data_IF_903712425394
#
_entry.id   IF_903712425394
#
_cell.length_a   1.000
_cell.length_b   1.000
_cell.length_c   1.000
_cell.angle_alpha   90.00
_cell.angle_beta   90.00
_cell.angle_gamma   90.00
#
_symmetry.space_group_name_H-M   'P 1'
#
loop_
_entity.id
_entity.type
_entity.pdbx_description
1 polymer ?
#
# COMPACT_ATOMS: atom_id res chain seq x y z
N UNK A 1 -7.23 21.59 24.08
CA UNK A 1 -7.63 20.41 23.05
C UNK A 1 -6.76 19.23 22.82
N UNK A 2 -6.79 18.45 23.09
CA UNK A 2 -5.68 17.13 22.82
C UNK A 2 -6.21 16.86 21.43
N UNK A 3 -4.95 17.18 20.23
CA UNK A 3 -5.29 16.62 18.89
C UNK A 3 -5.01 15.04 19.09
N UNK A 4 -6.08 14.25 18.87
CA UNK A 4 -5.77 12.68 18.53
C UNK A 4 -5.11 12.26 17.02
N UNK A 5 -4.24 11.51 17.12
CA UNK A 5 -3.96 10.58 15.73
C UNK A 5 -4.91 9.66 15.28
N UNK A 6 -5.47 9.93 14.19
CA UNK A 6 -6.27 9.42 13.15
C UNK A 6 -6.60 8.11 13.26
N UNK A 7 -7.71 7.30 13.03
CA UNK A 7 -7.68 6.00 13.31
C UNK A 7 -7.42 5.31 11.48
N UNK A 8 -6.89 4.55 11.25
CA UNK A 8 -6.91 3.30 9.85
C UNK A 8 -7.86 3.18 9.48
N UNK A 9 -8.18 3.43 8.42
CA UNK A 9 -9.37 2.86 7.40
C UNK A 9 -9.26 1.68 7.22
N UNK A 10 -7.87 1.17 6.93
CA UNK A 10 -7.29 0.19 6.34
C UNK A 10 -7.45 -0.90 7.30
N UNK A 11 -6.50 -0.36 8.93
CA UNK A 11 -6.53 -1.27 9.92
C UNK A 11 -7.93 -1.81 10.58
N UNK A 12 -9.04 -0.78 10.59
CA UNK A 12 -10.16 -0.86 11.15
C UNK A 12 -11.11 -1.79 10.30
N UNK A 13 -11.19 -1.46 9.25
CA UNK A 13 -11.72 -3.27 8.13
C UNK A 13 -11.38 -4.10 8.22
N UNK A 14 -9.67 -4.22 8.14
CA UNK A 14 -9.00 -5.89 8.05
C UNK A 14 -9.73 -6.07 9.86
N UNK A 15 -9.33 -5.38 10.51
CA UNK A 15 -9.61 -5.95 12.25
C UNK A 15 -11.19 -6.68 11.95
N UNK A 16 -12.25 -6.29 11.63
CA UNK A 16 -13.24 -6.35 11.39
C UNK A 16 -13.63 -7.52 10.36
N UNK A 17 -12.94 -7.90 9.46
CA UNK A 17 -13.01 -9.04 8.61
C UNK A 17 -12.85 -8.66 7.53
N UNK A 18 -13.14 -7.53 6.83
CA UNK A 18 -13.61 -6.65 5.74
C UNK A 18 -12.31 -6.79 4.83
N UNK A 19 -12.77 -6.74 3.26
CA UNK A 19 -11.95 -6.31 2.15
C UNK A 19 -11.22 -4.90 2.20
N UNK A 20 -10.28 -4.89 2.16
CA UNK A 20 -9.97 -3.39 1.60
C UNK A 20 -9.18 -3.45 0.06
N UNK A 21 -10.31 -2.27 -0.70
CA UNK A 21 -9.54 -2.17 -1.85
C UNK A 21 -8.13 -0.81 -1.82
N UNK A 22 -7.37 -1.35 -2.73
CA UNK A 22 -6.91 0.22 -2.58
C UNK A 22 -6.19 0.38 -4.42
N UNK A 23 -5.68 1.38 -4.79
CA UNK A 23 -5.61 2.17 -6.11
C UNK A 23 -3.88 2.48 -6.33
N UNK A 24 -3.03 1.84 -6.78
CA UNK A 24 -2.00 2.43 -7.44
C UNK A 24 -1.53 3.75 -7.64
N UNK A 25 -1.11 4.61 -7.09
CA UNK A 25 -0.76 5.75 -7.92
C UNK A 25 0.74 6.43 -8.29
N UNK A 26 0.84 6.53 -9.42
CA UNK A 26 2.15 6.79 -10.59
C UNK A 26 2.19 8.23 -10.60
N UNK A 27 1.75 8.89 -10.82
CA UNK A 27 1.65 10.39 -11.28
C UNK A 27 1.60 11.18 -10.04
N UNK A 28 2.94 12.18 -9.88
CA UNK A 28 3.55 13.02 -8.81
C UNK A 28 2.21 13.79 -8.66
N UNK A 29 1.13 13.90 -8.44
CA UNK A 29 0.26 14.48 -8.26
C UNK A 29 -1.08 14.50 -7.29
N UNK A 30 -1.47 15.77 -6.33
CA UNK A 30 -2.30 15.03 -5.51
C UNK A 30 -3.50 15.31 -5.98
N UNK A 31 -4.19 15.57 -7.46
CA UNK A 31 -5.40 15.17 -7.59
C UNK A 31 -5.76 14.56 -7.83
N UNK A 32 -4.96 13.43 -8.28
CA UNK A 32 -4.81 12.27 -8.99
C UNK A 32 -5.91 11.12 -7.52
N UNK A 33 -4.80 11.15 -6.11
CA UNK A 33 -5.02 10.85 -5.19
C UNK A 33 -6.94 10.48 -4.86
N UNK A 34 -6.89 12.33 -4.83
CA UNK A 34 -8.43 13.04 -4.61
C UNK A 34 -9.44 12.21 -5.27
N UNK A 35 -9.45 12.15 -6.42
CA UNK A 35 -10.06 11.32 -7.77
C UNK A 35 -10.85 10.36 -7.05
N UNK A 36 -9.26 9.61 -6.90
CA UNK A 36 -9.31 7.58 -6.75
C UNK A 36 -9.87 7.44 -5.27
N UNK A 37 -9.69 8.41 -4.69
CA UNK A 37 -10.32 8.85 -2.94
C UNK A 37 -11.63 8.92 -3.34
N UNK A 38 -12.48 9.94 -3.65
CA UNK A 38 -13.41 9.87 -4.03
C UNK A 38 -14.01 8.63 -4.99
N UNK A 39 -13.50 8.74 -5.52
CA UNK A 39 -14.44 7.39 -6.57
C UNK A 39 -14.67 5.68 -5.47
N UNK A 40 -14.08 6.46 -4.27
CA UNK A 40 -14.29 5.38 -3.13
C UNK A 40 -13.53 4.27 -2.62
N UNK A 41 -12.29 4.51 -3.35
CA UNK A 41 -10.95 3.20 -2.73
C UNK A 41 -10.82 3.62 -1.62
N UNK A 42 -10.63 2.93 -0.73
CA UNK A 42 -10.34 2.55 1.01
C UNK A 42 -8.56 3.30 1.29
N UNK A 43 -7.47 3.37 0.37
CA UNK A 43 -6.40 3.36 0.34
C UNK A 43 -5.37 3.91 -0.88
N UNK A 44 -4.83 4.66 -0.79
CA UNK A 44 -3.94 5.00 -2.08
C UNK A 44 -2.80 4.53 -1.91
N UNK A 45 -1.92 3.78 -3.05
CA UNK A 45 -0.52 3.16 -2.56
C UNK A 45 0.11 4.47 -3.36
N UNK A 46 0.82 5.04 -2.80
CA UNK A 46 1.99 5.90 -3.12
C UNK A 46 3.07 5.43 -3.18
N UNK A 47 4.30 5.11 -4.38
CA UNK A 47 4.98 4.95 -4.45
C UNK A 47 6.73 5.35 -4.44
N UNK A 48 7.42 5.39 -3.71
CA UNK A 48 8.97 6.23 -3.65
C UNK A 48 10.11 4.93 -3.86
N UNK A 49 9.68 3.80 -4.39
CA UNK A 49 11.03 3.10 -4.46
C UNK A 49 10.77 3.43 -6.11
N UNK A 50 9.64 3.41 -7.46
CA UNK A 50 10.40 3.25 -9.07
C UNK A 50 9.99 4.76 -8.97
N UNK A 51 8.94 5.71 -8.48
CA UNK A 51 8.55 6.85 -8.62
C UNK A 51 9.62 7.96 -8.12
N UNK A 52 10.54 8.67 -8.90
CA UNK A 52 10.95 9.94 -8.47
C UNK A 52 10.14 11.42 -8.22
N UNK A 53 9.82 11.62 -6.66
CA UNK A 53 8.79 12.64 -6.19
C UNK A 53 9.77 12.60 -4.79
N UNK A 54 9.64 14.08 -4.91
CA UNK A 54 9.93 14.79 -3.45
C UNK A 54 8.99 14.40 -2.70
N UNK A 55 9.42 14.81 -1.61
CA UNK A 55 8.88 14.62 0.30
C UNK A 55 8.04 15.71 -0.02
N UNK A 56 7.32 16.95 -0.69
CA UNK A 56 6.79 17.89 -0.80
C UNK A 56 5.57 17.82 -1.60
N UNK A 57 5.83 17.07 -2.70
CA UNK A 57 4.93 16.38 -3.52
C UNK A 57 3.64 15.13 -2.63
N UNK A 58 4.49 14.05 -2.00
CA UNK A 58 4.16 12.97 -1.42
C UNK A 58 3.29 13.74 -0.02
N UNK A 59 3.82 14.56 0.47
CA UNK A 59 3.27 15.23 1.75
C UNK A 59 2.07 15.56 0.92
N UNK A 60 1.40 16.45 0.11
CA UNK A 60 0.20 16.85 -0.69
C UNK A 60 -0.77 15.89 -1.15
N UNK A 61 0.21 14.76 -1.20
CA UNK A 61 -1.21 13.31 -1.85
C UNK A 61 -0.94 12.78 -0.87
N UNK A 62 -0.70 12.80 1.03
CA UNK A 62 -1.28 12.38 1.67
C UNK A 62 -2.02 13.05 2.28
N UNK A 63 -2.14 14.56 2.19
CA UNK A 63 -3.22 15.14 2.81
C UNK A 63 -4.50 14.99 2.08
N UNK A 64 -4.55 15.27 0.45
CA UNK A 64 -5.41 14.94 -0.40
C UNK A 64 -6.38 13.48 -0.25
N UNK A 65 -5.82 12.40 0.22
CA UNK A 65 -6.19 10.99 0.77
C UNK A 65 -6.60 11.43 1.84
N UNK A 66 -6.46 12.56 2.90
CA UNK A 66 -6.82 12.73 4.29
C UNK A 66 -7.78 13.40 4.48
N UNK A 67 -7.84 14.56 3.38
CA UNK A 67 -9.27 15.38 3.14
C UNK A 67 -10.61 14.70 2.70
N UNK A 68 -10.20 13.27 2.03
CA UNK A 68 -11.24 12.46 2.10
C UNK A 68 -11.45 11.25 2.69
N UNK A 69 -10.93 11.63 3.87
CA UNK A 69 -10.52 10.15 5.07
C UNK A 69 -10.38 9.11 4.35
N UNK A 70 -9.34 8.60 3.61
CA UNK A 70 -9.01 7.81 3.23
C UNK A 70 -7.46 7.55 3.29
N UNK A 71 -7.01 6.32 3.88
CA UNK A 71 -6.11 5.90 3.95
C UNK A 71 -4.92 6.18 2.84
N UNK A 72 -3.87 6.27 3.22
CA UNK A 72 -2.28 5.94 2.37
C UNK A 72 -0.97 4.91 2.70
N UNK A 73 -0.79 4.04 1.88
CA UNK A 73 0.10 3.24 2.08
C UNK A 73 1.05 3.76 1.08
N UNK A 74 2.07 3.60 1.70
CA UNK A 74 3.58 4.65 0.97
C UNK A 74 4.85 3.44 0.55
N UNK A 75 4.71 3.19 -0.27
CA UNK A 75 6.26 2.17 -0.65
C UNK A 75 7.38 2.76 -0.70
N UNK A 76 8.03 2.34 0.40
CA UNK A 76 9.05 3.36 0.54
C UNK A 76 10.24 2.43 -0.56
N UNK A 77 11.55 3.49 -0.42
CA UNK A 77 12.81 2.51 -0.60
C UNK A 77 13.15 1.75 0.05
N UNK A 78 14.21 1.03 -0.75
CA UNK A 78 14.89 -0.21 0.25
C UNK A 78 15.82 0.48 0.80
N UNK A 79 15.87 1.75 1.61
CA UNK A 79 16.53 2.20 1.92
C UNK A 79 17.38 2.45 3.64
N UNK A 80 17.60 3.34 4.35
CA UNK A 80 17.75 4.24 5.24
C UNK A 80 16.55 4.13 6.35
N UNK A 81 17.17 4.21 7.50
CA UNK A 81 16.44 4.94 8.75
C UNK A 81 15.09 6.06 7.96
N UNK A 82 15.47 7.11 7.10
CA UNK A 82 14.84 8.50 7.06
C UNK A 82 13.75 7.50 5.99
N UNK A 83 14.09 6.83 5.24
CA UNK A 83 13.19 6.24 4.09
C UNK A 83 12.31 5.99 4.70
N UNK A 84 12.48 4.97 5.74
CA UNK A 84 11.35 4.59 6.62
C UNK A 84 10.09 5.43 7.57
N UNK A 85 10.74 6.01 8.06
CA UNK A 85 10.40 7.46 9.18
C UNK A 85 9.69 8.19 8.50
N UNK A 86 10.40 8.83 7.07
CA UNK A 86 10.04 9.97 7.08
C UNK A 86 8.20 10.37 6.43
N UNK A 87 8.19 9.35 5.66
CA UNK A 87 6.55 8.79 5.20
C UNK A 87 5.45 8.96 6.36
N UNK A 88 5.72 8.18 7.54
CA UNK A 88 5.07 8.09 9.05
C UNK A 88 5.25 9.58 9.48
N UNK A 89 6.45 10.19 9.60
CA UNK A 89 5.94 11.64 9.86
C UNK A 89 4.90 12.46 9.61
N UNK A 90 5.20 12.65 7.61
CA UNK A 90 4.38 13.05 7.42
C UNK A 90 2.76 12.71 7.60
N UNK A 91 2.16 11.72 8.13
CA UNK A 91 0.95 11.47 8.73
C UNK A 91 0.45 10.40 7.48
N UNK A 92 1.16 9.50 6.02
CA UNK A 92 0.94 8.28 6.27
C UNK A 92 0.29 7.01 6.84
N UNK A 93 -0.87 6.83 6.59
CA UNK A 93 -1.23 5.32 7.72
C UNK A 93 -0.42 4.30 7.64
N UNK A 94 0.07 4.16 6.72
CA UNK A 94 1.28 3.09 6.72
C UNK A 94 2.13 2.88 5.91
N UNK A 95 3.11 2.39 5.78
CA UNK A 95 4.25 1.86 5.09
C UNK A 95 4.23 0.58 4.41
N UNK A 96 5.13 0.51 3.11
CA UNK A 96 5.20 -1.27 2.31
C UNK A 96 6.58 -1.12 2.37
N UNK A 97 7.60 -2.06 2.64
CA UNK A 97 9.03 -2.02 2.37
C UNK A 97 9.07 -3.20 1.29
N UNK A 98 9.61 -2.92 0.27
CA UNK A 98 9.73 -4.00 -0.23
C UNK A 98 10.63 -4.99 0.02
N UNK A 99 11.21 -5.74 -1.31
CA UNK A 99 11.98 -6.87 -0.82
C UNK A 99 12.36 -7.40 -0.01
N UNK A 100 11.75 -7.62 1.33
CA UNK A 100 12.35 -8.53 2.41
C UNK A 100 12.82 -9.92 2.10
N UNK A 101 13.77 -9.65 2.63
CA UNK A 101 15.15 -10.77 2.28
C UNK A 101 14.86 -12.30 3.14
N UNK A 102 15.36 -11.37 4.54
CA UNK A 102 14.94 -12.95 5.55
C UNK A 102 14.53 -12.15 7.02
N UNK A 103 14.54 -13.03 8.08
CA UNK A 103 14.34 -12.66 9.13
C UNK A 103 14.90 -11.47 9.97
N UNK A 104 16.02 -11.21 9.50
CA UNK A 104 16.70 -10.29 10.15
C UNK A 104 16.64 -8.77 9.70
N UNK A 105 16.55 -9.12 8.43
CA UNK A 105 16.03 -7.77 7.29
C UNK A 105 14.61 -7.48 8.13
N UNK A 106 13.21 -8.32 8.35
CA UNK A 106 12.43 -7.63 8.92
C UNK A 106 12.54 -7.35 10.29
N UNK A 107 13.38 -7.75 11.38
CA UNK A 107 13.95 -7.37 12.84
C UNK A 107 14.05 -5.61 12.39
N UNK A 108 15.15 -5.35 11.65
CA UNK A 108 15.84 -3.73 11.29
C UNK A 108 14.32 -3.25 10.83
N UNK A 109 13.61 -3.61 10.13
CA UNK A 109 12.35 -2.45 9.57
C UNK A 109 11.54 -2.26 11.18
N UNK A 110 11.22 -3.33 11.45
CA UNK A 110 10.54 -3.16 12.63
C UNK A 110 11.23 -2.11 13.95
N UNK A 111 12.33 -2.28 13.94
CA UNK A 111 13.36 -1.69 15.25
C UNK A 111 12.88 -0.61 14.68
N UNK A 112 13.52 0.23 13.31
CA UNK A 112 13.44 1.19 13.00
C UNK A 112 11.87 2.13 13.10
N UNK A 113 11.09 1.49 12.19
CA UNK A 113 9.67 2.23 12.40
C UNK A 113 8.85 1.93 12.94
N UNK A 114 9.09 1.31 14.46
CA UNK A 114 7.70 1.21 15.64
C UNK A 114 9.01 1.95 16.81
N UNK A 115 7.60 2.21 17.72
CA UNK A 115 8.59 2.92 18.92
C UNK A 115 8.32 2.04 19.72
N UNK A 116 9.17 2.53 20.99
CA UNK A 116 9.36 1.23 22.24
C UNK A 116 7.92 0.71 22.97
N UNK A 117 7.41 -0.40 23.35
CA UNK A 117 8.59 -1.19 23.51
C UNK A 117 8.65 -1.97 22.18
N UNK A 118 8.32 -1.77 20.82
CA UNK A 118 8.26 -2.54 20.02
C UNK A 118 9.66 -2.29 18.96
N UNK A 119 9.80 -1.17 18.64
CA UNK A 119 10.82 -0.92 18.19
C UNK A 119 11.74 0.49 18.99
N UNK A 120 12.88 0.79 18.02
CA UNK A 120 13.55 2.24 18.62
C UNK A 120 13.49 3.26 17.68
N UNK A 121 11.92 3.33 17.35
CA UNK A 121 11.63 4.78 16.52
C UNK A 121 12.16 5.79 17.01
N UNK A 122 12.57 6.79 16.68
CA UNK A 122 13.40 8.51 17.21
C UNK A 122 12.03 9.28 17.09
N UNK A 123 11.80 9.84 18.14
CA UNK A 123 11.03 10.40 18.58
C UNK A 123 11.05 12.27 18.18
N UNK A 124 9.88 12.82 17.19
CA UNK A 124 9.81 13.78 16.69
C UNK A 124 8.27 14.19 17.24
N UNK A 125 7.52 14.47 17.55
CA UNK A 125 6.42 15.15 17.70
C UNK A 125 5.60 16.19 17.34
N UNK A 126 6.86 17.07 16.48
CA UNK A 126 6.41 18.57 15.57
C UNK A 126 6.00 18.34 14.61
N UNK A 127 5.85 17.00 13.52
CA UNK A 127 5.39 16.57 12.47
C UNK A 127 4.08 16.16 12.28
N UNK A 128 3.55 15.66 11.20
CA UNK A 128 1.61 15.43 10.98
C UNK A 128 1.35 14.89 11.60
N UNK A 129 1.94 13.51 11.99
CA UNK A 129 1.75 12.25 12.96
C UNK A 129 1.64 12.54 14.38
N UNK A 130 2.31 13.31 14.86
CA UNK A 130 2.62 13.73 16.19
C UNK A 130 1.30 14.88 16.78
N UNK A 131 0.83 15.22 15.52
CA UNK A 131 -0.01 16.72 15.82
C UNK A 131 0.73 17.94 15.86
N UNK A 132 1.98 18.04 14.91
CA UNK A 132 2.47 19.37 15.44
C UNK A 132 2.63 19.95 16.98
N UNK A 133 3.29 18.86 17.75
CA UNK A 133 3.47 18.64 19.14
C UNK A 133 2.46 19.44 20.20
N UNK A 134 0.88 19.22 19.37
CA UNK A 134 -0.42 19.68 20.36
C UNK A 134 -0.54 18.42 21.31
N UNK A 135 -0.62 17.47 20.91
CA UNK A 135 -0.87 15.83 21.18
C UNK A 135 -0.10 15.59 22.75
N UNK A 136 0.00 14.30 23.83
CA UNK A 136 0.44 14.40 24.71
C UNK A 136 1.29 13.03 24.05
N UNK A 137 2.87 12.91 24.15
CA UNK A 137 3.74 11.91 23.62
C UNK A 137 3.25 10.58 24.13
N UNK A 138 3.06 10.27 25.03
CA UNK A 138 2.77 8.95 25.28
C UNK A 138 1.38 8.49 24.89
N UNK A 139 0.36 9.50 24.26
CA UNK A 139 -0.50 8.90 23.71
C UNK A 139 -0.06 9.06 22.24
N UNK A 140 0.75 9.94 21.31
CA UNK A 140 1.07 9.62 20.28
C UNK A 140 2.22 8.32 20.29
N UNK A 141 2.74 7.84 20.78
CA UNK A 141 3.75 6.86 20.64
C UNK A 141 2.61 5.69 20.66
N UNK A 142 2.03 5.56 21.56
CA UNK A 142 1.16 4.16 21.86
C UNK A 142 0.34 4.39 20.50
N UNK A 143 -0.81 5.31 19.91
CA UNK A 143 -0.96 5.54 18.91
C UNK A 143 -0.42 5.06 17.36
N UNK A 144 0.84 5.54 17.33
CA UNK A 144 1.54 5.33 16.21
C UNK A 144 2.07 3.70 16.29
N UNK A 145 1.63 2.95 17.04
CA UNK A 145 2.53 1.85 17.10
C UNK A 145 0.97 1.00 16.82
N UNK A 146 -0.31 1.31 17.50
CA UNK A 146 -1.57 0.66 17.42
C UNK A 146 -2.46 1.13 15.46
N UNK A 147 -1.89 2.27 15.33
CA UNK A 147 -2.72 3.34 13.98
C UNK A 147 -2.31 3.42 12.87
N UNK A 148 -0.86 3.10 12.86
CA UNK A 148 -0.11 3.26 11.47
C UNK A 148 0.60 1.70 10.95
N UNK A 149 0.16 0.95 10.06
CA UNK A 149 0.42 -0.38 9.64
C UNK A 149 2.09 -0.43 8.78
N UNK A 150 2.02 -1.37 9.02
CA UNK A 150 3.52 -1.75 8.41
C UNK A 150 3.29 -3.35 7.63
N UNK A 151 3.58 -2.96 6.14
CA UNK A 151 3.74 -4.07 5.54
C UNK A 151 5.15 -4.41 4.96
N UNK A 152 5.11 -5.73 5.17
CA UNK A 152 6.36 -6.32 4.25
C UNK A 152 6.25 -7.44 3.13
N UNK A 153 6.44 -6.36 1.93
CA UNK A 153 6.56 -7.10 0.44
C UNK A 153 7.56 -8.32 0.48
N UNK A 154 6.50 -8.91 -0.29
CA UNK A 154 7.17 -10.42 -0.55
C UNK A 154 6.89 -10.61 -1.62
N UNK A 155 8.34 -10.79 -2.63
CA UNK A 155 8.16 -10.98 -3.56
C UNK A 155 10.03 -11.16 -4.77
N UNK A 156 10.56 -12.00 -3.65
CA UNK A 156 11.44 -12.85 -3.71
C UNK A 156 11.56 -13.94 -3.53
N UNK A 157 11.97 -15.21 -4.18
CA UNK A 157 11.88 -16.21 -3.33
C UNK A 157 13.27 -16.59 -2.13
N UNK A 158 13.66 -15.97 -1.49
CA UNK A 158 14.75 -16.25 -0.31
C UNK A 158 13.36 -15.93 1.13
N UNK A 159 12.97 -15.10 0.89
CA UNK A 159 12.32 -15.18 2.72
C UNK A 159 11.36 -15.62 2.47
N UNK A 160 10.92 -16.50 1.51
CA UNK A 160 9.87 -17.75 1.60
C UNK A 160 10.31 -18.95 2.97
N UNK A 161 11.90 -18.95 3.25
CA UNK A 161 12.55 -19.95 3.71
C UNK A 161 11.86 -19.69 5.20
N UNK A 162 12.20 -18.58 5.65
CA UNK A 162 11.78 -17.93 6.83
C UNK A 162 10.71 -17.33 7.05
N UNK A 163 9.40 -17.19 6.40
CA UNK A 163 8.46 -16.93 6.10
C UNK A 163 7.32 -17.26 7.20
N UNK A 164 7.94 -18.24 8.06
CA UNK A 164 6.89 -18.59 9.46
C UNK A 164 7.54 -17.73 10.54
N UNK A 165 9.27 -17.94 10.14
CA UNK A 165 9.80 -16.83 11.95
C UNK A 165 8.96 -15.28 11.66
N UNK A 166 9.49 -14.82 9.98
CA UNK A 166 9.26 -13.74 10.09
C UNK A 166 7.41 -12.95 10.12
N UNK A 167 6.37 -13.68 9.90
CA UNK A 167 5.28 -14.02 10.37
C UNK A 167 4.88 -13.96 11.97
N UNK A 168 5.93 -14.82 12.90
CA UNK A 168 5.62 -14.50 14.08
C UNK A 168 6.12 -13.30 14.87
N UNK A 169 6.86 -12.34 14.39
CA UNK A 169 7.47 -11.39 14.49
C UNK A 169 6.18 -10.22 15.12
N UNK A 170 6.31 -9.17 16.05
CA UNK A 170 5.47 -8.25 16.78
C UNK A 170 6.19 -7.11 15.86
N UNK A 171 5.04 -6.09 15.45
CA UNK A 171 5.37 -4.85 15.10
C UNK A 171 5.25 -4.49 13.90
N UNK A 172 4.57 -5.57 12.37
CA UNK A 172 4.17 -5.65 11.54
C UNK A 172 2.42 -6.19 11.69
N UNK A 173 1.94 -5.64 10.30
CA UNK A 173 1.02 -6.10 9.99
C UNK A 173 0.21 -7.16 9.13
N UNK A 174 0.92 -6.92 8.14
CA UNK A 174 0.23 -7.57 6.66
C UNK A 174 1.75 -7.85 6.17
N UNK A 175 1.35 -9.19 5.75
CA UNK A 175 2.52 -9.67 4.38
C UNK A 175 2.21 -9.78 3.12
N UNK A 176 2.63 -8.91 2.06
CA UNK A 176 2.14 -8.64 0.72
C UNK A 176 2.96 -9.16 -0.29
N UNK A 177 2.00 -9.93 -1.11
CA UNK A 177 2.85 -10.58 -1.91
C UNK A 177 2.72 -9.54 -3.59
N UNK A 178 4.22 -9.44 -3.94
CA UNK A 178 4.59 -8.67 -5.17
C UNK A 178 4.52 -9.99 -6.04
N UNK A 179 3.73 -10.49 -7.52
CA UNK A 179 4.09 -11.23 -8.25
C UNK A 179 4.71 -11.34 -9.25
N UNK A 180 4.87 -9.54 -9.61
CA UNK A 180 5.50 -9.12 -10.86
C UNK A 180 7.08 -9.58 -10.76
N UNK A 181 7.53 -9.00 -9.42
CA UNK A 181 9.43 -8.93 -9.58
C UNK A 181 9.51 -10.50 -8.69
N UNK A 182 8.31 -11.46 -8.35
CA UNK A 182 8.76 -12.62 -7.75
C UNK A 182 8.73 -13.85 -9.18
N UNK A 183 7.93 -12.91 -10.28
CA UNK A 183 7.99 -14.11 -11.46
C UNK A 183 9.17 -13.44 -12.19
N UNK A 184 10.17 -12.20 -12.39
CA UNK A 184 11.30 -12.10 -12.64
C UNK A 184 12.41 -12.83 -11.44
N UNK A 185 12.49 -12.50 -10.59
CA UNK A 185 13.23 -13.62 -9.65
C UNK A 185 13.64 -14.89 -9.98
N UNK A 186 12.38 -15.87 -10.59
CA UNK A 186 12.32 -17.03 -10.70
C UNK A 186 12.99 -17.64 -12.27
N UNK A 187 12.72 -16.16 -12.84
CA UNK A 187 13.14 -16.27 -14.56
C UNK A 187 12.08 -16.50 -14.84
N UNK A 188 10.71 -16.34 -15.03
CA UNK A 188 9.69 -16.29 -15.50
C UNK A 188 8.88 -15.23 -15.55
N UNK A 189 9.70 -13.78 -16.30
CA UNK A 189 8.96 -12.77 -16.30
C UNK A 189 7.80 -12.36 -16.77
N UNK A 190 6.92 -12.17 -16.03
CA UNK A 190 5.36 -11.61 -16.71
C UNK A 190 4.72 -13.18 -16.46
N UNK A 191 4.59 -14.33 -16.39
CA UNK A 191 3.71 -15.30 -16.21
C UNK A 191 3.30 -15.73 -15.08
N UNK A 192 2.65 -14.90 -14.86
CA UNK A 192 1.65 -14.68 -13.72
C UNK A 192 0.80 -16.26 -13.27
N UNK A 193 0.55 -17.41 -14.57
CA UNK A 193 0.32 -18.77 -14.41
C UNK A 193 1.54 -19.77 -13.53
N UNK A 194 2.19 -19.19 -13.84
CA UNK A 194 3.82 -20.36 -12.97
C UNK A 194 2.96 -20.51 -11.90
N UNK A 195 3.70 -22.28 -11.99
CA UNK A 195 3.71 -23.04 -10.61
C UNK A 195 3.62 -22.28 -9.47
N UNK A 196 5.00 -22.28 -9.66
CA UNK A 196 5.99 -21.10 -8.47
C UNK A 196 4.99 -20.07 -8.16
N UNK A 197 4.81 -19.50 -8.68
CA UNK A 197 4.10 -18.01 -7.84
C UNK A 197 2.66 -18.49 -7.65
N UNK A 198 1.83 -19.60 -7.96
CA UNK A 198 0.47 -19.67 -7.30
C UNK A 198 1.39 -20.45 -5.83
N UNK A 199 2.21 -21.31 -6.00
CA UNK A 199 2.24 -22.23 -4.73
C UNK A 199 3.01 -20.91 -3.47
N UNK A 200 4.38 -19.64 -3.92
CA UNK A 200 3.88 -18.60 -3.41
C UNK A 200 3.38 -17.83 -2.52
N UNK A 201 2.01 -17.59 -3.59
CA UNK A 201 0.75 -17.18 -3.11
C UNK A 201 -0.08 -17.61 -1.93
N UNK A 202 0.26 -18.83 -2.34
CA UNK A 202 -0.89 -19.56 -1.34
C UNK A 202 0.04 -19.70 -0.37
N UNK A 203 1.23 -19.80 -0.03
CA UNK A 203 2.22 -19.89 1.14
C UNK A 203 1.99 -18.56 1.85
N UNK A 204 1.95 -17.51 1.29
CA UNK A 204 2.02 -16.34 1.81
C UNK A 204 0.59 -15.94 2.63
N UNK A 205 -0.42 -16.73 1.86
CA UNK A 205 -1.54 -15.66 2.76
C UNK A 205 -2.29 -17.11 3.52
N UNK A 206 -1.59 -18.24 3.42
CA UNK A 206 -1.76 -19.36 4.61
C UNK A 206 -0.69 -19.45 5.86
N UNK A 207 0.54 -18.58 5.74
CA UNK A 207 1.12 -18.21 6.64
C UNK A 207 1.18 -16.83 7.02
N UNK A 208 0.75 -15.65 6.68
CA UNK A 208 0.16 -14.78 6.86
C UNK A 208 -1.36 -15.27 8.49
N UNK A 209 -2.06 -15.60 8.16
CA UNK A 209 -3.70 -15.83 8.59
C UNK A 209 -3.18 -17.20 9.65
N UNK A 210 -2.28 -18.04 9.81
CA UNK A 210 -1.51 -18.68 10.72
C UNK A 210 -1.19 -18.18 11.94
N UNK A 211 -0.51 -17.16 11.60
CA UNK A 211 0.25 -16.35 12.91
C UNK A 211 -0.73 -14.64 13.06
N UNK A 212 -1.63 -14.85 12.75
CA UNK A 212 -3.04 -13.43 12.91
C UNK A 212 -2.47 -12.41 12.44
N UNK A 213 -1.61 -12.28 11.05
CA UNK A 213 -1.24 -11.19 9.85
C UNK A 213 -2.76 -11.30 9.18
N UNK A 214 -2.48 -10.12 8.13
CA UNK A 214 -3.27 -9.61 6.89
C UNK A 214 -2.63 -10.03 5.88
N UNK A 215 -3.14 -10.89 4.73
CA UNK A 215 -3.15 -10.77 3.49
C UNK A 215 -3.08 -9.61 2.50
N UNK A 216 -1.90 -9.05 2.01
CA UNK A 216 -2.40 -8.60 0.99
C UNK A 216 -1.49 -8.93 -0.58
N UNK A 217 -2.12 -8.43 -1.70
CA UNK A 217 -1.62 -8.79 -3.11
C UNK A 217 -2.44 -7.59 -4.17
N UNK A 218 -1.43 -7.93 -5.60
CA UNK A 218 -2.27 -6.69 -6.61
C UNK A 218 -2.46 -7.97 -7.63
N UNK A 219 -3.33 -7.22 -8.34
CA UNK A 219 -3.82 -8.46 -9.38
C UNK A 219 -5.08 -7.28 -9.85
N UNK A 220 -5.41 -8.24 -11.61
CA UNK A 220 -6.35 -7.44 -12.31
C UNK A 220 -7.61 -7.64 -11.34
N UNK A 221 -8.76 -6.99 -11.40
CA UNK A 221 -9.81 -6.81 -11.17
C UNK A 221 -10.84 -8.70 -11.51
N UNK A 222 -10.76 -8.72 -12.26
CA UNK A 222 -11.33 -10.40 -13.05
C UNK A 222 -10.73 -11.36 -11.68
N UNK A 223 -9.54 -10.97 -10.84
CA UNK A 223 -8.87 -12.51 -9.94
C UNK A 223 -9.46 -12.03 -8.68
N UNK A 224 -10.00 -10.84 -8.31
CA UNK A 224 -10.29 -10.15 -6.67
C UNK A 224 -11.25 -12.06 -6.20
N UNK A 225 -12.45 -12.00 -6.94
CA UNK A 225 -13.34 -12.49 -6.11
C UNK A 225 -11.97 -14.40 -5.69
N UNK A 226 -11.17 -14.89 -6.56
CA UNK A 226 -10.01 -15.80 -6.50
C UNK A 226 -9.50 -15.46 -5.30
N UNK A 227 -8.77 -14.42 -4.97
CA UNK A 227 -7.79 -13.68 -4.02
C UNK A 227 -8.54 -13.75 -2.81
N UNK A 228 -10.15 -13.08 -2.97
CA UNK A 228 -10.30 -13.47 -1.50
C UNK A 228 -10.98 -15.08 -1.40
N UNK A 229 -11.19 -16.00 -2.08
CA UNK A 229 -11.16 -17.03 -1.33
C UNK A 229 -9.96 -17.84 -0.87
N UNK A 230 -8.47 -17.16 -1.40
CA UNK A 230 -7.62 -18.30 -0.75
C UNK A 230 -7.38 -17.68 0.39
N UNK A 231 -7.64 -16.03 0.90
CA UNK A 231 -7.82 -15.61 2.26
C UNK A 231 -6.89 -13.73 2.24
N UNK A 232 -6.88 -13.53 0.95
CA UNK A 232 -6.22 -11.92 0.81
C UNK A 232 -7.77 -11.26 1.15
N UNK A 233 -7.15 -10.12 2.22
CA UNK A 233 -7.82 -9.20 2.27
C UNK A 233 -7.73 -7.82 1.88
N UNK A 234 -6.34 -7.68 1.73
CA UNK A 234 -6.14 -6.54 1.08
C UNK A 234 -5.43 -6.82 -0.64
N UNK A 235 -6.66 -5.80 -1.63
CA UNK A 235 -6.18 -6.04 -2.72
C UNK A 235 -5.96 -4.35 -3.64
N UNK A 236 -4.38 -4.69 -4.22
CA UNK A 236 -4.39 -2.99 -5.05
C UNK A 236 -4.96 -4.01 -6.54
N UNK A 237 -5.90 -2.67 -6.92
CA UNK A 237 -6.13 -3.34 -8.38
C UNK A 237 -6.08 -1.74 -8.93
N UNK A 238 -5.93 -1.96 -9.90
CA UNK A 238 -5.36 -0.67 -11.09
C UNK A 238 -3.91 0.17 -10.86
N UNK A 239 -3.69 0.99 -11.49
CA UNK A 239 -2.98 2.16 -11.49
C UNK A 239 -3.61 3.15 -12.46
N UNK A 240 -3.01 4.40 -12.14
CA UNK A 240 -3.46 5.79 -12.83
C UNK A 240 -2.62 5.87 -14.57
N UNK A 241 -1.19 5.50 -14.33
CA UNK A 241 -0.77 5.25 -15.44
C UNK A 241 -1.29 4.32 -16.66
N UNK A 242 -1.66 3.24 -16.03
CA UNK A 242 -2.19 2.21 -16.87
C UNK A 242 -3.71 2.57 -17.13
N UNK A 243 -4.67 3.29 -16.84
CA UNK A 243 -6.28 3.22 -16.81
C UNK A 243 -6.02 4.62 -18.17
N UNK A 244 -4.88 5.79 -17.90
CA UNK A 244 -4.55 6.77 -18.53
C UNK A 244 -3.97 6.48 -19.41
N UNK A 245 -3.07 5.73 -19.86
CA UNK A 245 -2.54 4.82 -21.15
C UNK A 245 -3.30 4.23 -22.27
N UNK A 246 -4.21 3.79 -21.02
CA UNK A 246 -5.60 2.93 -22.43
C UNK A 246 -6.61 3.51 -22.81
N UNK A 247 -7.03 4.68 -21.95
CA UNK A 247 -8.33 5.67 -22.58
C UNK A 247 -7.61 6.88 -23.60
N UNK A 248 -6.21 7.17 -23.40
CA UNK A 248 -5.34 8.00 -24.46
C UNK A 248 -5.55 6.79 -25.51
N UNK A 249 -4.95 5.86 -25.59
CA UNK A 249 -4.83 5.07 -26.63
C UNK A 249 -6.41 4.51 -27.38
N UNK A 250 -7.14 4.66 -26.92
CA UNK A 250 -8.75 4.28 -27.12
C UNK A 250 -8.89 5.52 -28.27
N UNK A 251 -9.23 6.62 -27.54
CA UNK A 251 -9.36 7.50 -28.14
C UNK A 251 -8.53 8.04 -29.56
N UNK A 252 -7.06 7.83 -29.60
CA UNK A 252 -6.89 7.68 -31.05
C UNK A 252 -6.96 6.79 -31.89
N UNK A 253 -7.24 5.72 -31.24
CA UNK A 253 -7.67 4.59 -32.47
C UNK A 253 -9.20 5.12 -32.62
N UNK A 254 -10.02 5.22 -31.82
CA UNK A 254 -11.30 5.64 -32.30
C UNK A 254 -11.10 7.10 -33.31
N UNK A 255 -10.44 7.85 -33.13
CA UNK A 255 -9.97 9.00 -34.31
C UNK A 255 -9.83 8.50 -35.94
N UNK A 256 -8.92 7.52 -35.57
CA UNK A 256 -8.22 7.19 -36.86
C UNK A 256 -9.26 6.34 -37.54
N UNK A 257 -10.01 5.07 -36.99
CA UNK A 257 -10.53 4.42 -37.36
C UNK A 257 -12.05 4.55 -38.01
N UNK A 258 -12.45 5.83 -37.30
CA UNK A 258 -14.00 6.67 -37.13
C UNK A 258 -14.52 5.66 -35.91
N UNK A 259 -15.72 6.84 -35.56
CA UNK A 259 -16.36 6.57 -34.02
C UNK A 259 -17.34 5.29 -34.39
N UNK A 260 -16.61 4.42 -33.41
CA UNK A 260 -17.71 3.83 -33.18
C UNK A 260 -18.32 3.75 -32.03
N UNK A 261 -19.15 4.59 -31.67
CA UNK A 261 -20.53 5.32 -30.49
C UNK A 261 -20.33 4.52 -29.39
N UNK A 262 -18.95 4.32 -28.91
CA UNK A 262 -19.25 3.08 -27.62
C UNK A 262 -19.85 4.75 -26.64
N UNK A 263 -20.71 3.89 -25.69
CA UNK A 263 -21.41 4.49 -25.14
C UNK A 263 -21.04 5.06 -23.60
N UNK A 264 -19.60 4.89 -23.64
CA UNK A 264 -18.45 5.11 -22.40
C UNK A 264 -18.54 6.75 -22.87
N UNK A 265 -18.26 7.23 -24.03
CA UNK A 265 -17.59 8.55 -24.58
C UNK A 265 -18.19 9.41 -24.09
N UNK A 266 -17.95 9.96 -22.56
CA UNK A 266 -18.59 11.25 -22.04
C UNK A 266 -17.54 12.32 -22.28
N UNK A 267 -17.99 13.32 -23.11
CA UNK A 267 -17.57 15.04 -23.17
C UNK A 267 -17.62 15.41 -21.60
N UNK A 268 -16.65 16.55 -21.87
CA UNK A 268 -16.57 16.85 -20.24
C UNK A 268 -17.84 17.77 -19.77
N UNK A 269 -18.40 18.11 -20.87
CA UNK A 269 -20.09 18.74 -20.77
C UNK A 269 -21.08 17.83 -20.76
N UNK A 270 -20.72 16.02 -20.49
CA UNK A 270 -21.99 14.81 -20.15
C UNK A 270 -22.03 14.92 -18.73
N UNK A 271 -22.84 16.45 -18.26
CA UNK A 271 -23.49 15.70 -16.95
C UNK A 271 -23.98 14.45 -16.80
N UNK A 272 -23.55 13.72 -15.66
CA UNK A 272 -24.87 12.75 -15.56
C UNK A 272 -26.13 13.11 -14.94
N UNK A 273 -26.85 12.44 -15.42
CA UNK A 273 -28.77 13.06 -15.38
C UNK A 273 -28.75 11.94 -14.17
#
# INVERSE_FOLDING_TARGET
MTIKMRESLVLNKLRAGENVCSFKVNLADARVVEIAAQAGFDCLWLDQEHIGQDWSILASQIWAAKSQNKDTLVRVPRGSYSDYVKPLELDASGIMVPHIMSLEDAKKVIEMTRFHPIGKRAIDGGNADGGYAAGNFKDYLRDANQKRFVIFQIEDPEPLEDLEAIAQLDGFDMLFFGPGDFSQAIGAPGDMNHPKIQEARQKVVEVARKYGKFAGTTGPLAKVAEYQKMGYQFMSIGADVLTLTQYCSDLVTGFQEGPEVNDTDKSYYDTKK
#
